data_IF_805347381670
#
_entry.id   IF_805347381670
#
_cell.length_a   1.000
_cell.length_b   1.000
_cell.length_c   1.000
_cell.angle_alpha   90.00
_cell.angle_beta   90.00
_cell.angle_gamma   90.00
#
_symmetry.space_group_name_H-M   'P 1'
#
loop_
_entity.id
_entity.type
_entity.pdbx_description
1 polymer ?
#
# COMPACT_ATOMS: atom_id res chain seq x y z
N UNK A 1 7.95 19.28 -18.47
CA UNK A 1 7.44 18.65 -19.93
C UNK A 1 7.19 17.18 -19.68
N UNK A 2 6.15 16.27 -18.59
CA UNK A 2 6.08 15.22 -18.93
C UNK A 2 5.34 14.37 -19.54
N UNK A 3 6.44 13.47 -20.88
CA UNK A 3 5.07 12.99 -21.96
C UNK A 3 4.32 12.17 -20.87
N UNK A 4 3.24 12.37 -21.10
CA UNK A 4 2.45 11.32 -20.52
C UNK A 4 2.09 10.30 -22.03
N UNK A 5 3.11 8.89 -21.87
CA UNK A 5 2.89 7.95 -22.33
C UNK A 5 1.59 7.07 -21.75
N UNK A 6 0.64 7.06 -22.43
CA UNK A 6 -0.58 6.55 -22.16
C UNK A 6 -0.23 5.45 -22.84
N UNK A 7 0.46 4.62 -22.77
CA UNK A 7 0.49 3.24 -23.05
C UNK A 7 -0.74 2.80 -22.35
N UNK A 8 -1.77 2.50 -23.33
CA UNK A 8 -2.92 2.01 -22.85
C UNK A 8 -2.63 0.30 -22.32
N UNK A 9 -2.32 0.02 -21.36
CA UNK A 9 -1.61 -1.06 -21.41
C UNK A 9 -3.51 -1.94 -21.64
N UNK A 10 -3.21 -2.70 -22.94
CA UNK A 10 -4.68 -3.36 -23.04
C UNK A 10 -5.33 -3.93 -21.86
N UNK A 11 -6.62 -3.56 -21.97
CA UNK A 11 -7.37 -4.10 -20.70
C UNK A 11 -7.28 -5.54 -20.24
N UNK A 12 -6.57 -5.92 -19.28
CA UNK A 12 -6.03 -7.48 -18.91
C UNK A 12 -7.54 -7.57 -18.87
N UNK A 13 -7.82 -8.82 -18.72
CA UNK A 13 -9.29 -9.40 -18.41
C UNK A 13 -8.69 -10.80 -17.67
N UNK A 14 -9.43 -10.85 -16.45
CA UNK A 14 -9.20 -11.99 -15.41
C UNK A 14 -8.85 -12.80 -15.80
N UNK A 15 -9.21 -13.56 -17.24
CA UNK A 15 -8.72 -14.35 -17.61
C UNK A 15 -7.40 -14.97 -18.05
N UNK A 16 -6.80 -13.84 -17.84
CA UNK A 16 -5.69 -13.87 -18.34
C UNK A 16 -4.79 -13.33 -16.91
N UNK A 17 -5.21 -13.37 -15.85
CA UNK A 17 -4.39 -13.24 -14.39
C UNK A 17 -4.23 -14.68 -13.82
N UNK A 18 -3.02 -15.27 -14.27
CA UNK A 18 -2.67 -16.35 -13.38
C UNK A 18 -2.76 -16.42 -11.92
N UNK A 19 -4.00 -17.30 -11.45
CA UNK A 19 -4.14 -17.28 -9.98
C UNK A 19 -2.65 -17.18 -9.29
N UNK A 20 -2.30 -16.78 -8.64
CA UNK A 20 -1.00 -16.01 -7.55
C UNK A 20 -1.74 -17.01 -6.32
N UNK A 21 -2.33 -17.79 -6.28
CA UNK A 21 -3.30 -18.43 -5.13
C UNK A 21 -2.80 -19.05 -4.13
N UNK A 22 -1.45 -18.33 -3.81
CA UNK A 22 -0.91 -18.56 -2.27
C UNK A 22 -0.73 -17.23 -1.42
N UNK A 23 0.30 -16.26 -1.89
CA UNK A 23 0.84 -15.50 -0.99
C UNK A 23 -0.51 -14.16 -0.60
N UNK A 24 -1.17 -14.02 -1.54
CA UNK A 24 -2.41 -13.31 -1.13
C UNK A 24 -3.57 -13.76 -0.41
N UNK A 25 -4.02 -14.85 -1.09
CA UNK A 25 -4.80 -16.06 0.31
C UNK A 25 -5.21 -16.13 1.23
N UNK A 26 -3.06 -16.34 2.01
CA UNK A 26 -2.43 -16.18 3.16
C UNK A 26 -2.33 -15.25 3.79
N UNK A 27 -2.69 -13.55 2.68
CA UNK A 27 -2.75 -13.05 3.33
C UNK A 27 -4.50 -12.33 3.92
N UNK A 28 -5.60 -12.95 3.38
CA UNK A 28 -6.77 -12.89 3.79
C UNK A 28 -7.28 -11.89 2.56
N UNK A 29 -6.73 -11.38 1.12
CA UNK A 29 -7.02 -10.49 0.75
C UNK A 29 -8.20 -11.05 -0.74
N UNK A 30 -9.48 -10.56 -0.32
CA UNK A 30 -10.34 -10.69 -1.34
C UNK A 30 -10.06 -10.22 -2.58
N UNK A 31 -11.26 -10.73 -3.46
CA UNK A 31 -11.25 -10.98 -5.16
C UNK A 31 -10.84 -8.85 -5.09
N UNK A 32 -11.50 -8.45 -4.49
CA UNK A 32 -10.79 -6.98 -4.76
C UNK A 32 -9.22 -6.66 -4.61
N UNK A 33 -8.65 -7.13 -3.25
CA UNK A 33 -7.42 -6.99 -3.22
C UNK A 33 -6.58 -7.65 -4.22
N UNK A 34 -7.21 -8.74 -4.99
CA UNK A 34 -6.10 -9.48 -6.22
C UNK A 34 -6.78 -8.93 -7.32
N UNK A 35 -7.77 -7.53 -7.37
CA UNK A 35 -8.04 -6.65 -8.58
C UNK A 35 -6.93 -5.68 -8.39
N UNK A 36 -7.03 -5.36 -7.35
CA UNK A 36 -5.74 -3.96 -7.24
C UNK A 36 -4.68 -4.36 -6.86
N UNK A 37 -4.10 -5.42 -6.66
CA UNK A 37 -2.80 -5.63 -6.93
C UNK A 37 -2.67 -6.29 -8.29
N UNK A 38 -3.26 -6.45 -8.82
CA UNK A 38 -3.13 -6.82 -10.70
C UNK A 38 -3.32 -5.71 -11.45
N UNK A 39 -3.84 -4.55 -10.98
CA UNK A 39 -3.76 -3.14 -11.26
C UNK A 39 -5.55 -2.70 -12.25
N UNK A 40 -6.76 -3.84 -11.94
CA UNK A 40 -7.30 -3.74 -12.45
C UNK A 40 -8.64 -2.17 -12.50
N UNK A 41 -7.94 -1.28 -12.94
CA UNK A 41 -8.80 0.26 -12.57
C UNK A 41 -9.91 0.22 -12.79
N UNK A 42 -10.62 0.09 -13.99
CA UNK A 42 -11.75 -0.11 -14.27
C UNK A 42 -12.72 -0.67 -13.30
N UNK A 43 -12.22 -2.70 -13.33
CA UNK A 43 -13.38 -2.71 -12.05
C UNK A 43 -12.99 -2.32 -10.61
N UNK A 44 -12.12 -2.06 -9.98
CA UNK A 44 -11.96 -1.24 -8.68
C UNK A 44 -12.62 -0.28 -8.39
N UNK A 45 -12.65 0.76 -9.68
CA UNK A 45 -13.52 1.77 -9.79
C UNK A 45 -15.27 1.84 -9.68
N UNK A 46 -15.33 0.74 -10.25
CA UNK A 46 -17.03 0.08 -10.32
C UNK A 46 -17.47 -0.35 -9.05
N UNK A 47 -16.47 -1.08 -8.41
CA UNK A 47 -17.14 -1.92 -7.25
C UNK A 47 -16.82 -0.86 -5.92
N UNK A 48 -15.66 -0.19 -6.13
CA UNK A 48 -15.21 1.16 -5.30
C UNK A 48 -17.52 2.14 -5.20
N UNK A 49 -17.41 2.36 -6.43
CA UNK A 49 -18.52 3.03 -6.56
C UNK A 49 -20.40 2.31 -6.26
N UNK A 50 -20.45 1.20 -6.39
CA UNK A 50 -21.17 0.11 -6.23
C UNK A 50 -21.54 0.18 -4.74
N UNK A 51 -20.27 0.00 -4.03
CA UNK A 51 -19.99 -0.46 -2.46
C UNK A 51 -18.97 0.08 -1.94
N UNK A 52 -19.51 1.48 -1.48
CA UNK A 52 -18.67 2.32 -0.28
C UNK A 52 -17.97 1.92 0.28
N UNK A 53 -18.80 1.21 1.08
CA UNK A 53 -18.54 0.43 2.56
C UNK A 53 -17.27 -0.59 2.55
N UNK A 54 -16.41 -1.01 1.04
CA UNK A 54 -15.36 -1.74 1.00
C UNK A 54 -14.27 -1.20 1.31
N UNK A 55 -14.28 0.25 1.57
CA UNK A 55 -12.80 1.14 1.27
C UNK A 55 -13.09 1.60 3.22
N UNK A 56 -14.76 1.57 3.60
CA UNK A 56 -14.84 1.79 5.66
C UNK A 56 -14.20 0.17 6.16
N UNK A 57 -14.93 -0.49 5.10
CA UNK A 57 -14.32 -1.99 6.25
C UNK A 57 -12.59 -2.41 6.54
N UNK A 58 -12.78 -2.53 8.09
CA UNK A 58 -11.20 -2.36 8.21
C UNK A 58 -10.20 -3.18 7.85
N UNK A 59 -11.17 -4.79 7.09
CA UNK A 59 -9.79 -5.69 7.25
C UNK A 59 -9.82 -5.41 5.47
N UNK A 60 -10.65 -5.29 4.96
CA UNK A 60 -10.41 -5.24 3.13
C UNK A 60 -9.66 -3.77 3.00
N UNK A 61 -10.08 -2.84 3.58
CA UNK A 61 -9.43 -1.40 2.98
C UNK A 61 -7.36 -1.21 3.33
N UNK A 62 -7.79 -1.98 4.42
CA UNK A 62 -6.28 -2.86 5.17
C UNK A 62 -5.33 -3.76 3.59
N UNK A 63 -6.26 -4.47 3.42
CA UNK A 63 -5.20 -5.49 2.44
C UNK A 63 -4.90 -4.81 1.05
N UNK A 64 -6.10 -3.77 0.73
CA UNK A 64 -5.96 -2.65 -1.20
C UNK A 64 -4.70 -2.00 -0.79
N UNK A 65 -4.38 -1.14 -0.01
CA UNK A 65 -3.22 -0.36 0.05
C UNK A 65 -2.39 -1.36 0.58
N UNK A 66 -1.67 -2.64 0.97
CA UNK A 66 -1.06 -3.25 1.11
C UNK A 66 -0.85 -3.78 -0.43
N UNK A 67 -1.67 -4.51 -0.90
CA UNK A 67 -1.46 -4.79 -2.13
C UNK A 67 -1.45 -3.65 -3.50
N UNK A 68 -1.87 -2.63 -3.55
CA UNK A 68 -1.28 -1.87 -4.58
C UNK A 68 0.44 -1.18 -4.55
N UNK A 69 0.76 -1.60 -2.89
CA UNK A 69 2.36 -0.92 -2.56
C UNK A 69 3.17 -2.16 -2.72
N UNK A 70 2.82 -3.70 -2.89
CA UNK A 70 3.52 -4.78 -2.97
C UNK A 70 3.95 -4.52 -4.70
N UNK A 71 5.37 -5.05 -4.82
CA UNK A 71 5.96 -4.99 -5.98
C UNK A 71 5.74 -6.04 -6.84
N UNK A 72 5.13 -6.19 -8.02
CA UNK A 72 4.93 -7.31 -8.10
C UNK A 72 6.13 -8.81 -8.87
N UNK A 73 6.15 -9.20 -8.00
CA UNK A 73 7.30 -10.36 -8.64
C UNK A 73 7.02 -11.27 -9.87
N UNK A 74 7.43 -10.80 -11.14
CA UNK A 74 7.31 -11.42 -12.53
C UNK A 74 8.88 -11.15 -12.51
N UNK A 75 9.57 -12.26 -13.05
CA UNK A 75 10.94 -12.19 -12.86
C UNK A 75 11.32 -12.54 -14.20
N UNK A 76 10.59 -12.55 -15.24
CA UNK A 76 11.20 -12.37 -16.98
C UNK A 76 10.41 -11.01 -17.46
N UNK A 77 9.52 -10.40 -17.20
CA UNK A 77 8.39 -9.27 -17.48
C UNK A 77 9.26 -7.86 -16.85
N UNK A 78 9.92 -7.84 -15.94
CA UNK A 78 10.76 -6.92 -15.83
C UNK A 78 11.12 -5.75 -16.45
N UNK A 79 11.20 -6.22 -17.98
CA UNK A 79 11.36 -5.65 -19.20
C UNK A 79 10.22 -4.51 -19.86
N UNK A 80 9.03 -5.28 -19.66
CA UNK A 80 7.79 -4.95 -20.22
C UNK A 80 6.88 -4.45 -19.46
N UNK A 81 7.15 -4.48 -18.39
CA UNK A 81 5.87 -4.12 -17.17
C UNK A 81 6.71 -2.90 -16.41
N UNK A 82 5.80 -1.70 -16.80
CA UNK A 82 6.41 -0.51 -15.64
C UNK A 82 6.54 -1.18 -13.98
N UNK A 83 7.54 -0.96 -14.03
CA UNK A 83 8.03 -1.59 -12.30
C UNK A 83 7.38 -0.95 -11.55
N UNK A 84 6.67 -0.20 -11.35
CA UNK A 84 5.99 0.91 -10.86
C UNK A 84 5.12 0.38 -10.27
N UNK A 85 4.68 0.68 -9.23
CA UNK A 85 3.14 0.57 -8.64
C UNK A 85 2.15 1.52 -9.13
N UNK A 86 0.98 1.07 -9.13
CA UNK A 86 0.08 2.08 -10.20
C UNK A 86 -0.53 2.54 -9.34
N UNK A 87 0.01 4.04 -9.93
CA UNK A 87 -0.17 5.20 -8.87
C UNK A 87 -1.79 5.98 -8.91
N UNK A 88 -2.17 5.20 -10.22
CA UNK A 88 -3.53 5.29 -10.27
C UNK A 88 -5.01 5.21 -9.28
N UNK A 89 -4.91 3.94 -9.10
CA UNK A 89 -5.34 2.90 -8.76
C UNK A 89 -4.82 3.30 -6.80
N UNK A 90 -3.30 3.25 -6.66
CA UNK A 90 -3.04 3.96 -5.30
C UNK A 90 -4.01 5.54 -4.88
N UNK A 91 -4.04 6.36 -5.86
CA UNK A 91 -4.36 7.78 -5.79
C UNK A 91 -6.02 7.85 -5.74
N UNK A 92 -6.69 6.29 -6.52
CA UNK A 92 -8.06 6.34 -6.26
C UNK A 92 -8.44 5.67 -4.77
N UNK A 93 -7.27 4.80 -4.49
CA UNK A 93 -7.72 4.12 -3.24
C UNK A 93 -7.75 5.43 -2.09
N UNK A 94 -6.66 6.26 -2.11
CA UNK A 94 -6.60 7.46 -1.06
C UNK A 94 -7.96 8.16 -1.15
N UNK A 95 -7.95 9.01 -2.18
CA UNK A 95 -9.18 9.45 -2.63
C UNK A 95 -10.49 9.07 -1.98
N UNK A 96 -10.79 7.76 -1.85
CA UNK A 96 -12.16 6.83 -1.50
C UNK A 96 -11.90 7.17 -0.02
N UNK A 97 -10.32 7.61 0.65
CA UNK A 97 -10.77 7.39 2.47
C UNK A 97 -9.60 6.49 3.01
N UNK A 98 -9.08 5.41 2.09
CA UNK A 98 -8.17 4.60 2.65
C UNK A 98 -6.97 5.38 3.28
N UNK A 99 -7.34 5.02 4.76
CA UNK A 99 -5.69 5.63 5.72
C UNK A 99 -4.27 4.90 5.62
N UNK A 100 -3.80 6.11 5.35
CA UNK A 100 -1.66 5.18 5.21
C UNK A 100 -1.03 4.78 6.57
N UNK A 101 -2.12 5.25 7.80
CA UNK A 101 -1.19 5.28 9.12
C UNK A 101 -2.52 3.64 9.76
N UNK A 102 -3.39 3.36 8.60
CA UNK A 102 -4.15 2.17 9.39
C UNK A 102 -3.32 0.72 9.90
N UNK A 103 -3.54 0.65 10.75
CA UNK A 103 -2.32 -0.77 10.94
C UNK A 103 -2.99 -2.32 10.19
N UNK A 104 -2.38 -3.03 10.10
CA UNK A 104 -2.80 -3.83 9.54
C UNK A 104 -1.43 -4.86 9.72
N UNK A 105 -1.95 -6.46 10.45
CA UNK A 105 -0.85 -6.80 11.38
C UNK A 105 0.14 -6.37 11.75
N UNK A 106 -0.05 -5.61 12.71
CA UNK A 106 1.06 -5.12 13.37
C UNK A 106 1.26 -3.69 12.82
N UNK A 107 1.18 -3.43 11.51
CA UNK A 107 2.14 -2.46 10.75
C UNK A 107 1.55 -1.82 9.91
N UNK A 108 1.69 -0.37 9.62
CA UNK A 108 1.23 0.48 8.35
C UNK A 108 1.52 0.49 7.20
N UNK A 109 0.66 0.38 6.31
CA UNK A 109 1.04 0.27 4.74
C UNK A 109 2.31 1.53 4.36
N UNK A 110 2.27 2.47 4.87
CA UNK A 110 3.37 3.47 5.36
C UNK A 110 4.50 2.53 5.76
N UNK A 111 4.75 2.41 6.74
CA UNK A 111 5.54 2.11 7.08
C UNK A 111 6.18 0.68 6.55
N UNK A 112 5.19 -0.33 5.73
CA UNK A 112 5.91 -1.51 5.07
C UNK A 112 6.56 -0.74 3.32
N UNK A 113 6.08 0.17 3.05
CA UNK A 113 6.59 0.67 2.40
C UNK A 113 7.96 1.31 2.33
N UNK A 114 8.54 2.13 3.40
CA UNK A 114 9.42 2.72 3.66
C UNK A 114 10.47 1.65 4.37
N UNK A 115 10.35 0.54 4.68
CA UNK A 115 11.01 -0.93 5.38
C UNK A 115 11.38 -1.36 3.51
N UNK A 116 10.18 -1.45 2.64
CA UNK A 116 10.30 -2.24 1.04
C UNK A 116 11.65 -1.13 0.64
N UNK A 117 11.34 0.47 0.84
CA UNK A 117 12.53 1.54 -0.20
C UNK A 117 13.66 1.09 0.77
N UNK A 118 13.71 1.16 1.62
CA UNK A 118 15.03 0.94 2.45
C UNK A 118 15.62 -0.36 2.48
N UNK A 119 15.26 -1.30 2.81
CA UNK A 119 15.87 -3.23 2.62
C UNK A 119 16.08 -3.77 1.33
N UNK A 120 14.95 -3.58 0.23
CA UNK A 120 15.78 -3.47 -1.14
C UNK A 120 16.72 -2.86 -1.65
N UNK A 121 17.16 -1.96 -0.60
CA UNK A 121 18.23 -1.01 -0.71
C UNK A 121 18.91 -0.95 -2.82
N UNK A 122 17.65 -0.09 -3.08
CA UNK A 122 17.69 -0.46 -5.14
C UNK A 122 19.70 -0.62 -5.19
N UNK A 123 20.36 -0.41 -5.18
CA UNK A 123 21.64 -0.72 -4.98
C UNK A 123 21.80 -2.57 -5.57
N UNK A 124 21.16 -3.54 -4.42
CA UNK A 124 21.33 -4.64 -4.56
C UNK A 124 20.27 -5.07 -5.72
N UNK A 125 19.12 -4.44 -6.19
CA UNK A 125 18.62 -4.40 -7.66
C UNK A 125 19.40 -3.72 -8.63
N UNK A 126 20.26 -2.94 -8.47
CA UNK A 126 20.83 -2.27 -9.13
C UNK A 126 22.30 -3.39 -9.71
N UNK A 127 22.64 -4.06 -9.18
CA UNK A 127 23.72 -4.72 -9.05
C UNK A 127 23.07 -5.88 -9.62
N UNK A 128 21.95 -6.58 -8.93
CA UNK A 128 21.56 -8.14 -9.82
C UNK A 128 21.14 -7.73 -11.14
N UNK A 129 20.52 -6.71 -11.26
CA UNK A 129 19.38 -6.89 -12.49
C UNK A 129 20.16 -5.91 -13.70
N UNK A 130 20.92 -4.92 -13.14
CA UNK A 130 21.29 -3.73 -14.23
C UNK A 130 22.82 -3.79 -14.54
N UNK A 131 23.67 -5.11 -14.47
CA UNK A 131 25.04 -5.02 -15.61
C UNK A 131 23.77 -5.48 -16.47
N UNK A 132 22.93 -6.13 -16.56
CA UNK A 132 22.53 -6.05 -18.33
C UNK A 132 21.50 -4.76 -18.26
N UNK A 133 21.23 -3.68 -17.51
CA UNK A 133 20.20 -2.56 -18.37
C UNK A 133 21.42 -1.82 -18.38
N UNK A 134 21.86 -1.24 -19.77
CA UNK A 134 22.60 -0.04 -20.24
C UNK A 134 22.15 1.61 -19.72
N UNK A 135 20.72 1.81 -19.24
CA UNK A 135 20.37 2.84 -18.99
C UNK A 135 20.33 3.38 -17.52
N UNK A 136 20.52 4.11 -16.83
CA UNK A 136 20.70 5.41 -16.23
C UNK A 136 19.13 5.73 -15.88
N UNK A 137 18.52 5.99 -16.81
CA UNK A 137 17.31 6.14 -17.37
C UNK A 137 15.71 5.18 -16.46
N UNK A 138 16.22 3.92 -16.78
CA UNK A 138 15.55 3.54 -16.12
C UNK A 138 15.30 3.44 -14.48
N UNK A 139 16.49 3.01 -14.29
CA UNK A 139 16.63 3.54 -12.80
C UNK A 139 15.91 4.25 -12.19
N UNK A 140 16.05 5.92 -13.16
CA UNK A 140 15.37 7.12 -12.50
C UNK A 140 13.94 7.23 -12.61
N UNK A 141 13.65 6.69 -14.10
CA UNK A 141 12.00 6.69 -13.90
C UNK A 141 11.43 5.89 -13.07
N UNK A 142 11.68 4.92 -12.65
CA UNK A 142 11.21 4.01 -11.15
C UNK A 142 11.31 4.66 -9.73
N UNK A 143 12.71 5.26 -9.68
CA UNK A 143 12.94 6.37 -8.28
C UNK A 143 11.75 7.55 -8.95
N UNK A 144 11.49 8.24 -9.64
CA UNK A 144 10.45 9.28 -9.68
C UNK A 144 9.49 8.85 -9.70
N UNK A 145 8.38 7.42 -10.00
CA UNK A 145 7.41 6.81 -9.63
C UNK A 145 6.87 6.34 -7.94
N UNK A 146 8.05 6.01 -7.78
CA UNK A 146 8.14 5.96 -6.11
C UNK A 146 8.48 7.08 -5.03
N UNK A 147 8.87 8.13 -6.11
CA UNK A 147 8.74 9.39 -5.12
C UNK A 147 8.01 10.14 -5.42
N UNK A 148 6.75 10.14 -6.44
CA UNK A 148 5.15 10.12 -6.37
C UNK A 148 4.36 9.40 -5.70
N UNK A 149 4.38 7.77 -5.13
CA UNK A 149 3.44 7.02 -4.50
C UNK A 149 4.08 7.94 -2.75
N UNK A 150 5.36 8.44 -2.73
CA UNK A 150 5.37 9.05 -1.41
C UNK A 150 5.27 10.16 -1.10
N UNK A 151 5.02 11.22 -2.40
CA UNK A 151 4.57 11.95 -2.06
C UNK A 151 3.15 12.53 -2.02
N UNK A 152 2.26 11.58 -2.63
CA UNK A 152 0.68 11.18 -2.74
C UNK A 152 0.52 10.55 -1.27
N UNK A 153 1.13 9.85 -0.54
CA UNK A 153 0.99 9.47 0.72
C UNK A 153 1.08 10.19 1.87
N UNK A 154 1.97 11.40 1.62
CA UNK A 154 2.16 12.33 2.53
C UNK A 154 1.11 13.31 2.13
N UNK A 155 0.83 13.78 1.31
CA UNK A 155 -0.20 14.22 1.16
C UNK A 155 -1.75 14.28 1.38
N UNK A 156 -1.94 12.73 1.72
CA UNK A 156 -2.94 11.97 2.08
C UNK A 156 -2.74 11.67 3.75
N UNK A 157 -1.65 12.73 4.56
CA UNK A 157 -1.69 12.49 6.23
C UNK A 157 -0.80 11.04 6.38
N UNK A 158 -0.09 10.59 5.81
CA UNK A 158 1.07 9.45 6.04
C UNK A 158 1.79 10.69 7.29
N UNK A 159 1.74 10.15 8.37
CA UNK A 159 2.79 10.34 9.45
C UNK A 159 4.29 10.46 8.97
N UNK A 160 4.57 11.43 8.99
CA UNK A 160 5.90 11.84 8.66
C UNK A 160 6.90 11.42 9.84
N UNK A 161 6.73 11.14 10.98
CA UNK A 161 7.24 10.51 12.52
C UNK A 161 7.36 9.63 12.30
N UNK A 162 6.88 8.49 11.34
CA UNK A 162 7.45 6.98 11.09
C UNK A 162 8.24 6.59 11.17
N UNK A 163 8.81 5.55 11.61
CA UNK A 163 9.92 4.53 11.18
C UNK A 163 10.09 3.30 10.50
N UNK A 164 10.77 3.13 9.60
CA UNK A 164 10.67 1.49 8.93
C UNK A 164 10.21 0.54 10.31
N UNK A 165 10.08 -0.62 9.59
CA UNK A 165 9.99 -1.64 10.50
C UNK A 165 11.00 -2.69 10.96
N UNK A 166 11.11 -2.29 12.06
CA UNK A 166 12.18 -2.63 12.82
C UNK A 166 12.42 -4.42 13.15
N UNK A 167 12.44 -5.17 12.56
CA UNK A 167 12.70 -6.54 12.50
C UNK A 167 13.52 -7.71 11.28
N UNK A 168 14.27 -6.84 10.99
CA UNK A 168 15.13 -7.67 10.11
C UNK A 168 16.54 -7.89 11.21
N UNK A 169 16.60 -9.19 11.87
CA UNK A 169 17.75 -9.59 11.67
C UNK A 169 18.36 -10.12 11.08
N UNK A 170 19.30 -8.98 10.10
CA UNK A 170 19.52 -9.71 8.75
C UNK A 170 20.66 -9.29 9.27
N UNK A 171 21.94 -10.26 8.76
CA UNK A 171 23.00 -9.77 8.64
C UNK A 171 23.55 -8.78 7.26
N UNK A 172 24.63 -8.06 7.27
CA UNK A 172 24.48 -7.00 6.02
C UNK A 172 25.47 -8.19 5.09
N UNK A 173 25.57 -8.25 3.80
CA UNK A 173 26.66 -8.91 3.43
C UNK A 173 27.92 -9.47 3.78
N UNK A 174 28.19 -8.87 5.40
CA UNK A 174 29.68 -9.19 6.22
C UNK A 174 29.22 -10.03 7.60
N UNK A 175 27.60 -10.33 7.39
CA UNK A 175 27.70 -11.36 8.37
C UNK A 175 26.88 -10.68 10.17
N UNK A 176 26.78 -9.36 9.58
CA UNK A 176 27.16 -8.35 10.70
C UNK A 176 25.66 -8.03 11.29
N UNK A 177 25.30 -8.57 12.25
CA UNK A 177 23.78 -7.96 12.90
C UNK A 177 23.37 -6.58 12.62
N UNK A 178 22.04 -6.58 11.63
CA UNK A 178 22.40 -4.88 12.20
C UNK A 178 21.65 -4.79 13.58
N UNK A 179 21.98 -4.25 14.07
CA UNK A 179 21.47 -3.21 15.47
C UNK A 179 20.80 -2.31 15.13
N UNK A 180 18.98 -2.77 15.65
CA UNK A 180 17.91 -1.88 15.40
C UNK A 180 18.02 -0.33 14.95
N UNK A 181 17.97 0.02 13.77
CA UNK A 181 17.85 0.70 12.90
C UNK A 181 16.98 1.68 12.69
N UNK A 182 16.27 1.84 13.80
CA UNK A 182 14.94 2.67 13.20
C UNK A 182 15.19 4.12 12.63
N UNK A 183 15.22 3.37 10.81
CA UNK A 183 15.34 4.53 9.49
C UNK A 183 13.89 5.36 9.93
N UNK A 184 13.97 6.57 10.21
CA UNK A 184 12.86 7.46 9.96
C UNK A 184 12.91 7.65 8.11
N UNK A 185 11.56 8.47 7.80
CA UNK A 185 10.97 8.72 6.58
C UNK A 185 12.45 9.40 5.90
N UNK A 186 13.31 10.29 6.69
CA UNK A 186 14.07 11.14 6.11
C UNK A 186 15.67 10.41 6.14
N UNK A 187 15.75 9.53 6.53
CA UNK A 187 16.90 8.56 6.65
C UNK A 187 16.51 7.60 5.40
N UNK A 188 15.31 7.31 4.98
CA UNK A 188 14.98 6.39 3.84
C UNK A 188 14.98 7.36 2.26
N UNK A 189 14.44 8.90 2.40
CA UNK A 189 14.75 9.67 0.91
C UNK A 189 16.30 9.87 0.91
N UNK A 190 17.24 10.46 2.01
CA UNK A 190 18.04 10.44 1.94
C UNK A 190 19.22 9.23 1.27
N UNK A 191 18.50 8.29 1.43
CA UNK A 191 19.30 6.97 1.32
C UNK A 191 19.19 6.72 0.04
N UNK A 192 17.83 6.67 -0.63
CA UNK A 192 16.75 5.94 -1.62
C UNK A 192 17.28 6.68 -2.78
N UNK A 193 16.73 8.19 -2.72
CA UNK A 193 16.66 9.63 -3.74
C UNK A 193 17.53 10.14 -3.90
N UNK A 194 18.24 10.65 -2.89
CA UNK A 194 19.34 11.54 -3.10
C UNK A 194 20.25 11.79 -4.17
N UNK A 195 20.51 10.81 -4.42
CA UNK A 195 21.58 10.34 -5.55
C UNK A 195 21.30 10.39 -6.53
N UNK A 196 19.89 9.91 -7.30
CA UNK A 196 20.04 9.68 -8.49
C UNK A 196 18.56 10.64 -8.96
N UNK A 197 17.68 11.12 -7.72
CA UNK A 197 17.02 12.07 -8.08
C UNK A 197 17.12 12.93 -6.94
N UNK A 198 18.01 14.31 -6.60
CA UNK A 198 18.15 15.07 -5.62
C UNK A 198 16.91 15.60 -5.49
N UNK A 199 16.26 16.54 -6.61
CA UNK A 199 14.98 17.21 -6.59
C UNK A 199 14.21 16.98 -6.07
N UNK A 200 13.90 16.09 -6.41
CA UNK A 200 12.31 14.66 -5.84
C UNK A 200 12.97 14.66 -4.14
N UNK A 201 13.88 13.97 -4.09
CA UNK A 201 15.12 13.94 -2.43
C UNK A 201 14.27 15.45 -1.72
N UNK A 202 14.59 16.45 -2.42
CA UNK A 202 14.70 18.01 -1.84
C UNK A 202 13.05 18.18 -1.23
N UNK A 203 12.06 18.24 -1.97
CA UNK A 203 10.81 18.64 -2.07
C UNK A 203 9.99 17.32 -1.25
N UNK A 204 10.77 16.21 -1.46
CA UNK A 204 9.67 15.11 0.18
C UNK A 204 10.77 15.70 1.03
N UNK A 205 11.47 15.95 1.32
CA UNK A 205 12.40 16.04 3.09
C UNK A 205 11.32 17.35 3.17
N UNK A 206 10.90 18.52 2.48
CA UNK A 206 10.18 19.33 2.76
C UNK A 206 8.85 19.54 3.04
N UNK A 207 8.53 18.22 2.25
CA UNK A 207 7.18 17.73 2.37
C UNK A 207 6.96 17.00 3.99
N UNK A 208 7.79 16.54 4.33
CA UNK A 208 8.25 15.30 5.70
C UNK A 208 8.00 16.20 7.04
N UNK A 209 8.86 17.41 6.75
CA UNK A 209 9.36 18.66 7.53
C UNK A 209 7.96 19.32 7.86
N UNK A 210 6.86 19.30 6.94
CA UNK A 210 6.04 20.54 7.19
C UNK A 210 4.75 19.82 7.46
N UNK A 211 4.83 18.42 7.59
CA UNK A 211 4.20 17.07 7.79
C UNK A 211 4.32 16.92 9.21
N UNK A 212 5.24 17.37 9.69
CA UNK A 212 6.01 16.63 11.42
C UNK A 212 5.65 18.02 12.38
N UNK A 213 5.89 19.09 11.46
CA UNK A 213 6.05 20.25 12.11
C UNK A 213 4.03 20.74 12.23
N UNK A 214 3.27 19.91 12.02
CA UNK A 214 1.44 20.09 11.84
C UNK A 214 1.23 20.96 10.62
N UNK A 215 1.87 21.28 10.20
CA UNK A 215 1.92 23.18 9.62
C UNK A 215 1.30 22.43 8.01
N UNK A 216 1.00 21.50 7.56
CA UNK A 216 0.48 20.98 5.81
C UNK A 216 -1.18 21.37 6.57
N UNK A 217 -1.80 21.97 5.65
CA UNK A 217 -3.16 21.57 5.96
C UNK A 217 -3.98 20.35 4.82
N UNK A 218 -4.50 19.36 5.40
CA UNK A 218 -4.84 18.66 5.19
C UNK A 218 -5.55 18.37 4.07
N UNK A 219 -5.36 18.37 2.50
CA UNK A 219 -5.86 18.64 1.76
C UNK A 219 -7.86 18.08 2.09
N UNK A 220 -8.64 19.12 1.88
CA UNK A 220 -9.94 18.66 2.35
C UNK A 220 -10.55 17.93 2.63
N UNK A 221 -9.93 17.27 3.82
CA UNK A 221 -10.89 15.68 4.32
C UNK A 221 -11.61 15.61 4.19
N UNK A 222 -12.83 14.73 3.16
CA UNK A 222 -14.19 15.13 3.10
C UNK A 222 -14.43 14.73 4.79
N UNK A 223 -15.44 15.93 4.97
CA UNK A 223 -16.07 16.10 6.55
C UNK A 223 -16.80 14.64 6.46
N UNK A 224 -15.76 13.30 7.38
CA UNK A 224 -16.84 12.37 7.56
C UNK A 224 -17.84 12.94 8.03
N UNK A 225 -18.81 13.22 7.84
CA UNK A 225 -20.00 13.37 8.61
C UNK A 225 -20.28 12.39 9.51
N UNK A 226 -19.74 12.62 10.97
CA UNK A 226 -20.14 11.79 12.10
C UNK A 226 -21.41 11.69 12.16
N UNK A 227 -21.99 10.61 11.42
CA UNK A 227 -23.36 9.97 11.74
C UNK A 227 -23.12 9.51 13.14
N UNK A 228 -22.94 10.35 14.08
CA UNK A 228 -23.65 9.62 15.76
C UNK A 228 -25.21 9.72 15.54
N UNK A 229 -25.61 9.06 14.25
CA UNK A 229 -27.30 8.70 14.33
C UNK A 229 -27.39 8.37 16.07
N UNK A 230 -27.57 9.48 17.05
CA UNK A 230 -28.19 9.03 18.38
C UNK A 230 -29.18 7.70 18.48
N UNK A 231 -28.80 6.42 18.32
CA UNK A 231 -29.64 5.22 18.72
C UNK A 231 -30.38 5.13 19.82
N UNK A 232 -31.48 6.02 19.89
CA UNK A 232 -31.82 6.09 20.55
C UNK A 232 -33.17 5.09 20.58
N UNK A 233 -33.24 3.50 20.97
CA UNK A 233 -33.68 2.94 21.08
C UNK A 233 -33.56 1.83 21.68
N UNK A 234 -33.54 1.85 23.40
CA UNK A 234 -33.97 0.58 23.98
C UNK A 234 -34.73 0.27 23.94
N UNK A 235 -35.09 -0.96 22.95
CA UNK A 235 -36.41 -2.35 22.87
C UNK A 235 -35.66 -2.77 23.57
N UNK A 236 -36.07 -3.27 25.15
CA UNK A 236 -36.50 -4.42 26.15
C UNK A 236 -37.27 -5.25 24.80
N UNK A 237 -36.29 -6.49 24.20
CA UNK A 237 -36.97 -7.87 24.50
C UNK A 237 -36.97 -8.67 25.24
N UNK A 238 -38.05 -8.83 25.77
CA UNK A 238 -38.26 -9.75 26.38
C UNK A 238 -38.18 -10.82 25.89
N UNK A 239 -37.07 -11.94 26.45
CA UNK A 239 -36.84 -13.28 25.63
C UNK A 239 -37.59 -14.39 26.82
N UNK A 240 -39.33 -14.41 25.67
CA UNK A 240 -39.57 -16.03 26.43
C UNK A 240 -38.57 -17.07 26.10
N UNK A 241 -38.69 -17.46 27.28
CA UNK A 241 -38.03 -18.92 27.60
C UNK A 241 -38.56 -19.65 27.85
N UNK A 242 -38.92 -20.33 26.29
CA UNK A 242 -39.17 -22.23 26.25
C UNK A 242 -39.30 -22.88 24.59
N UNK A 243 -37.66 -22.75 24.40
CA UNK A 243 -37.64 -23.74 23.19
C UNK A 243 -36.58 -24.44 23.06
N UNK A 244 -36.79 -25.69 24.12
CA UNK A 244 -35.35 -26.84 24.02
C UNK A 244 -35.42 -27.29 22.94
N UNK A 245 -34.41 -27.78 21.79
CA UNK A 245 -34.79 -28.28 20.42
C UNK A 245 -34.36 -29.95 21.16
N UNK A 246 -34.98 -31.11 20.26
CA UNK A 246 -35.44 -32.38 20.52
C UNK A 246 -33.77 -33.11 20.36
N UNK A 247 -33.02 -33.25 21.93
CA UNK A 247 -32.11 -34.51 21.40
C UNK A 247 -31.80 -35.63 20.40
N UNK A 248 -31.75 -35.49 19.50
CA UNK A 248 -31.68 -36.91 18.94
C UNK A 248 -30.67 -37.86 19.62
N UNK A 249 -30.72 -39.13 20.10
CA UNK A 249 -30.46 -40.34 20.27
C UNK A 249 -29.85 -41.39 19.61
N UNK A 250 -28.89 -41.64 19.23
CA UNK A 250 -27.90 -42.22 18.29
C UNK A 250 -28.20 -43.27 18.87
N UNK A 251 -28.98 -44.68 18.54
CA UNK A 251 -28.99 -46.21 19.42
C UNK A 251 -27.87 -46.70 18.51
N UNK A 252 -26.85 -47.59 19.43
CA UNK A 252 -26.13 -48.29 18.56
C UNK A 252 -26.51 -49.67 17.79
#
# INVERSE_FOLDING_TARGET
>A
MILARSDLCESQHWSDVEPYGKCLEQQGCNFIGEAVYHGMLSYVTTALQSDGSLINDRQTNQALLNCVLLPKPHVEEFRKCSTGVNVEMLELLLRRGANPNQLWRGYTPWQRLLTLLHKHNWYVLKERYFEQLESNTLVQEMLLNWSGVVKLLLQHGANANTTCIENHVGSDAWGIPFLNSHHTVLDVIEHVFRKDVPEEAAELTRMVQESADGRTPLPNRPQQRSTEQNTGAKRVLELDEDDEPPRKRYSR
#
